data_IF_065041474609
#
_entry.id   IF_065041474609
#
_cell.length_a   1.000
_cell.length_b   1.000
_cell.length_c   1.000
_cell.angle_alpha   90.00
_cell.angle_beta   90.00
_cell.angle_gamma   90.00
#
_symmetry.space_group_name_H-M   'P 1'
#
loop_
_entity.id
_entity.type
_entity.pdbx_description
1 polymer ?
#
# COMPACT_ATOMS: atom_id res chain seq x y z
N UNK A 1 32.48 -8.78 19.46
CA UNK A 1 31.97 -9.12 20.74
C UNK A 1 30.15 -9.31 20.37
N UNK A 2 29.63 -10.37 19.80
CA UNK A 2 27.95 -10.17 19.64
C UNK A 2 27.29 -9.87 21.39
N UNK A 3 26.14 -9.10 20.72
CA UNK A 3 24.80 -10.09 20.51
C UNK A 3 24.04 -10.21 19.88
N UNK A 4 23.39 -11.69 19.70
CA UNK A 4 22.17 -11.58 18.86
C UNK A 4 20.96 -11.37 19.69
N UNK A 5 19.99 -11.43 19.12
CA UNK A 5 18.65 -11.20 19.77
C UNK A 5 17.93 -12.10 18.55
N UNK A 6 17.50 -13.35 18.57
CA UNK A 6 16.80 -14.24 17.42
C UNK A 6 15.12 -14.04 18.14
N UNK A 7 14.70 -13.12 16.92
CA UNK A 7 13.56 -13.16 16.99
C UNK A 7 12.46 -14.69 16.87
N UNK A 8 11.57 -15.23 16.85
CA UNK A 8 10.92 -15.87 16.93
C UNK A 8 10.23 -15.94 15.40
N UNK A 9 10.23 -16.96 14.17
CA UNK A 9 8.66 -16.97 13.25
C UNK A 9 7.86 -17.71 13.89
N UNK A 10 6.85 -17.43 14.12
CA UNK A 10 5.76 -18.43 13.83
C UNK A 10 4.53 -17.75 12.90
N UNK A 11 4.72 -18.33 11.98
CA UNK A 11 3.55 -18.46 10.83
C UNK A 11 3.39 -20.17 10.18
N UNK A 12 2.47 -20.21 10.49
CA UNK A 12 2.28 -21.68 10.24
C UNK A 12 2.64 -23.00 10.36
N UNK A 13 2.03 -24.13 10.72
CA UNK A 13 0.87 -24.77 10.02
C UNK A 13 -0.12 -25.14 10.48
N UNK A 14 -1.29 -24.41 9.95
CA UNK A 14 -2.77 -24.79 10.46
C UNK A 14 -2.90 -25.70 8.95
N UNK A 15 -2.37 -27.03 8.72
CA UNK A 15 -2.72 -27.35 7.01
C UNK A 15 -2.85 -29.22 7.42
N UNK A 16 -2.55 -29.73 8.52
CA UNK A 16 -2.78 -31.25 8.08
C UNK A 16 -3.95 -31.70 9.13
N UNK A 17 -5.04 -31.14 9.15
CA UNK A 17 -6.65 -31.90 9.86
C UNK A 17 -7.67 -31.98 8.83
N UNK A 18 -7.38 -32.46 8.16
CA UNK A 18 -9.10 -32.88 6.37
C UNK A 18 -7.84 -34.08 6.22
N UNK A 19 -7.61 -35.19 6.61
CA UNK A 19 -7.64 -36.65 6.42
C UNK A 19 -7.27 -37.32 7.43
N UNK A 20 -8.80 -38.04 7.72
CA UNK A 20 -8.92 -39.42 8.46
C UNK A 20 -9.79 -39.49 8.61
N UNK A 21 -10.86 -40.12 8.30
CA UNK A 21 -12.47 -41.00 8.56
C UNK A 21 -11.91 -42.22 9.11
N UNK A 22 -13.12 -42.59 10.06
CA UNK A 22 -13.07 -44.04 9.93
C UNK A 22 -14.59 -44.41 10.36
N UNK A 23 -15.10 -45.06 9.32
CA UNK A 23 -16.07 -45.88 9.02
C UNK A 23 -15.75 -47.05 10.19
N UNK A 24 -16.71 -47.08 11.15
CA UNK A 24 -17.04 -48.09 12.08
C UNK A 24 -18.04 -47.64 12.92
N UNK A 25 -19.68 -48.50 13.07
CA UNK A 25 -20.16 -49.42 14.07
C UNK A 25 -21.18 -48.71 14.54
N UNK A 26 -22.75 -49.30 14.80
CA UNK A 26 -23.33 -48.57 15.56
C UNK A 26 -23.39 -49.27 17.14
N UNK A 27 -23.97 -48.67 17.91
CA UNK A 27 -24.24 -48.95 19.15
C UNK A 27 -25.33 -47.55 19.35
N UNK A 28 -26.51 -47.84 19.94
CA UNK A 28 -27.78 -46.56 20.51
C UNK A 28 -27.14 -46.76 21.79
N UNK A 29 -27.72 -45.45 22.51
CA UNK A 29 -27.70 -45.30 23.66
C UNK A 29 -26.51 -44.37 24.80
N UNK A 30 -26.22 -43.54 24.75
CA UNK A 30 -25.51 -42.28 25.58
C UNK A 30 -24.94 -40.87 24.99
N UNK A 31 -25.91 -40.16 24.85
CA UNK A 31 -25.22 -38.66 24.39
C UNK A 31 -24.13 -38.43 25.49
N UNK A 32 -23.04 -38.13 25.22
CA UNK A 32 -22.10 -37.75 26.13
C UNK A 32 -22.62 -35.51 26.43
N UNK A 33 -22.32 -35.99 27.94
CA UNK A 33 -22.81 -34.89 28.68
C UNK A 33 -22.15 -33.33 27.85
N UNK A 34 -21.08 -33.64 27.41
CA UNK A 34 -20.39 -32.19 26.31
C UNK A 34 -21.08 -31.72 25.41
N UNK A 35 -22.42 -32.24 24.85
CA UNK A 35 -23.08 -31.94 24.04
C UNK A 35 -24.96 -31.07 25.03
N UNK A 36 -24.59 -31.26 25.92
CA UNK A 36 -25.71 -30.81 27.18
C UNK A 36 -24.82 -29.59 27.25
N UNK A 37 -23.80 -29.02 28.05
CA UNK A 37 -23.40 -28.43 28.07
C UNK A 37 -22.96 -27.28 26.83
N UNK A 38 -22.83 -27.28 25.90
CA UNK A 38 -22.85 -26.51 24.55
C UNK A 38 -24.16 -25.94 24.00
N UNK A 39 -25.30 -26.32 24.44
CA UNK A 39 -26.76 -25.99 24.35
C UNK A 39 -26.92 -25.39 25.64
N UNK A 40 -26.38 -25.40 26.98
CA UNK A 40 -26.70 -24.56 27.84
C UNK A 40 -25.78 -22.96 27.29
N UNK A 41 -24.61 -23.38 26.71
CA UNK A 41 -23.72 -22.06 26.54
C UNK A 41 -24.65 -21.42 25.44
N UNK A 42 -25.18 -21.94 24.34
CA UNK A 42 -25.90 -21.27 23.26
C UNK A 42 -27.00 -20.47 23.94
N UNK A 43 -27.79 -20.99 24.90
CA UNK A 43 -29.35 -20.45 25.77
C UNK A 43 -28.77 -19.56 26.27
N UNK A 44 -27.47 -19.62 27.20
CA UNK A 44 -27.00 -18.57 28.04
C UNK A 44 -26.60 -17.18 27.13
N UNK A 45 -26.14 -17.03 26.02
CA UNK A 45 -25.54 -16.12 24.55
C UNK A 45 -26.89 -15.84 23.90
N UNK A 46 -28.10 -16.58 23.62
CA UNK A 46 -29.35 -15.74 23.55
C UNK A 46 -30.44 -15.02 24.40
N UNK A 47 -30.34 -15.56 25.79
CA UNK A 47 -30.26 -14.54 27.00
C UNK A 47 -29.48 -12.94 27.32
N UNK A 48 -28.26 -13.51 27.42
CA UNK A 48 -27.32 -12.52 27.57
C UNK A 48 -27.72 -10.83 26.28
N UNK A 49 -27.83 -11.77 24.95
CA UNK A 49 -28.12 -11.02 23.84
C UNK A 49 -29.64 -9.95 23.85
N UNK A 50 -30.38 -11.10 24.36
CA UNK A 50 -31.44 -9.80 24.72
C UNK A 50 -31.84 -9.41 26.30
N UNK A 51 -30.96 -9.63 26.92
CA UNK A 51 -30.66 -8.64 28.13
C UNK A 51 -29.80 -7.19 27.79
N UNK A 52 -28.86 -7.40 26.85
CA UNK A 52 -27.90 -6.30 26.04
C UNK A 52 -29.09 -5.32 25.16
N UNK A 53 -29.84 -6.33 24.76
CA UNK A 53 -30.83 -5.53 23.94
C UNK A 53 -31.89 -4.56 24.51
N UNK A 54 -32.39 -5.34 25.98
CA UNK A 54 -33.01 -5.06 26.79
C UNK A 54 -32.25 -3.41 27.30
N UNK A 55 -31.05 -3.11 27.68
CA UNK A 55 -30.39 -2.59 28.38
C UNK A 55 -30.11 -1.32 27.29
N UNK A 56 -30.46 -1.10 26.62
CA UNK A 56 -30.70 0.31 25.93
C UNK A 56 -29.35 0.55 24.85
N UNK A 57 -28.51 -0.39 24.60
CA UNK A 57 -27.13 0.06 23.78
C UNK A 57 -27.81 0.40 22.09
N UNK A 58 -27.52 1.66 21.71
CA UNK A 58 -28.40 1.78 20.50
C UNK A 58 -28.36 1.07 19.48
N UNK A 59 -29.19 0.21 19.09
CA UNK A 59 -29.75 -0.81 17.41
C UNK A 59 -30.17 -0.03 16.92
N UNK A 60 -30.30 1.29 17.08
CA UNK A 60 -30.59 2.48 16.09
C UNK A 60 -29.82 3.58 15.72
N UNK A 61 -28.84 3.19 15.41
CA UNK A 61 -27.82 4.11 15.10
C UNK A 61 -28.73 4.14 12.98
N UNK A 62 -28.53 5.07 12.93
CA UNK A 62 -28.96 4.92 11.74
C UNK A 62 -27.85 4.45 10.69
N UNK A 63 -28.41 2.80 10.22
CA UNK A 63 -27.91 2.23 9.32
C UNK A 63 -27.07 3.37 8.22
N UNK A 64 -25.94 3.18 7.53
CA UNK A 64 -25.43 3.87 6.40
C UNK A 64 -26.57 3.48 5.12
N UNK A 65 -26.55 4.45 4.50
CA UNK A 65 -27.56 3.72 3.49
C UNK A 65 -26.56 2.61 2.39
N UNK A 66 -26.87 1.81 1.72
CA UNK A 66 -26.35 0.85 0.82
C UNK A 66 -25.57 1.09 -0.13
N UNK A 67 -25.98 1.89 -0.76
CA UNK A 67 -25.16 2.84 -1.68
C UNK A 67 -24.15 3.43 -1.26
N UNK A 68 -24.06 4.44 -0.09
CA UNK A 68 -23.02 4.85 0.95
C UNK A 68 -21.95 3.78 1.53
N UNK A 69 -22.79 2.97 1.63
CA UNK A 69 -21.60 1.64 2.51
C UNK A 69 -21.10 1.07 1.46
N UNK A 70 -21.80 0.73 0.16
CA UNK A 70 -20.99 0.62 -1.07
C UNK A 70 -19.46 1.34 -1.54
N UNK A 71 -19.67 2.46 -1.52
CA UNK A 71 -19.10 3.54 -2.13
C UNK A 71 -17.74 3.34 -0.65
N UNK A 72 -18.11 3.56 0.66
CA UNK A 72 -17.45 3.74 1.38
C UNK A 72 -16.32 2.50 1.36
N UNK A 73 -16.71 1.01 1.43
CA UNK A 73 -16.28 -0.11 1.18
C UNK A 73 -15.21 -0.10 -0.04
N UNK A 74 -15.70 0.76 -1.01
CA UNK A 74 -14.62 0.82 -2.31
C UNK A 74 -13.53 1.32 -2.14
N UNK A 75 -13.60 2.82 -1.38
CA UNK A 75 -12.50 3.73 -0.89
C UNK A 75 -11.66 2.69 0.09
N UNK A 76 -12.37 1.86 0.84
CA UNK A 76 -11.37 1.02 1.98
C UNK A 76 -10.25 0.43 1.56
N UNK A 77 -11.06 -0.37 0.20
CA UNK A 77 -9.98 -1.62 -0.75
C UNK A 77 -9.01 -0.81 -1.21
N UNK A 78 -9.44 0.42 -1.84
CA UNK A 78 -8.63 1.28 -2.87
C UNK A 78 -6.92 1.66 -1.78
N UNK A 79 -7.36 1.92 -0.60
CA UNK A 79 -6.76 2.45 0.51
C UNK A 79 -5.90 1.66 0.58
N UNK A 80 -6.05 0.36 0.94
CA UNK A 80 -5.76 -0.55 1.46
C UNK A 80 -4.80 -1.50 0.85
N UNK A 81 -5.13 -0.93 -1.07
CA UNK A 81 -3.81 -1.92 -1.72
C UNK A 81 -3.31 -0.26 -2.08
N UNK A 82 -3.28 0.69 -1.90
CA UNK A 82 -2.49 2.08 -2.13
C UNK A 82 -1.57 2.00 -1.01
N UNK A 83 -1.58 1.51 0.64
CA UNK A 83 -1.09 1.28 1.23
C UNK A 83 0.15 0.12 1.21
N UNK A 84 -0.75 -1.01 0.66
CA UNK A 84 0.23 -1.83 0.59
C UNK A 84 1.38 -2.19 -0.53
N UNK A 85 1.11 -0.98 -1.79
CA UNK A 85 1.78 -0.75 -2.63
C UNK A 85 2.90 0.45 -2.28
N UNK A 86 2.80 0.89 -1.35
CA UNK A 86 3.63 2.05 -0.96
C UNK A 86 4.82 1.79 -0.22
N UNK A 87 4.00 0.43 1.06
CA UNK A 87 4.88 -0.01 2.15
C UNK A 87 5.90 -1.08 1.16
N UNK A 88 5.40 -1.70 0.31
CA UNK A 88 6.42 -2.55 -0.38
C UNK A 88 7.20 -1.99 -1.40
N UNK A 89 6.92 -0.69 -2.02
CA UNK A 89 8.27 0.24 -2.76
C UNK A 89 8.84 1.21 -2.07
N UNK A 90 8.78 1.05 -0.92
CA UNK A 90 9.41 2.00 -0.07
C UNK A 90 11.07 2.12 0.08
N UNK A 91 11.57 0.80 -0.20
CA UNK A 91 13.04 0.52 -0.10
C UNK A 91 13.41 -0.76 -1.16
N UNK A 92 14.24 -0.20 -2.60
CA UNK A 92 14.45 1.32 -3.09
C UNK A 92 13.16 1.64 -3.52
N UNK A 93 13.35 2.51 -3.60
CA UNK A 93 12.06 3.52 -3.58
C UNK A 93 11.39 3.60 -4.82
N UNK A 94 10.35 3.22 -5.29
CA UNK A 94 9.53 2.94 -6.49
C UNK A 94 7.77 3.15 -6.52
N UNK A 95 7.80 4.33 -5.81
CA UNK A 95 6.31 4.18 -5.44
C UNK A 95 5.71 5.29 -6.39
N UNK A 96 6.41 5.88 -7.12
CA UNK A 96 5.58 6.71 -8.03
C UNK A 96 5.53 5.82 -9.10
N UNK A 97 6.37 5.34 -9.82
CA UNK A 97 6.24 4.25 -10.77
C UNK A 97 5.33 3.22 -11.03
N UNK A 98 5.08 2.28 -9.25
CA UNK A 98 4.23 1.40 -8.85
C UNK A 98 3.04 1.29 -8.32
N UNK A 99 2.76 2.59 -7.72
CA UNK A 99 1.59 2.73 -7.11
C UNK A 99 0.71 4.13 -7.98
N UNK A 100 1.11 4.88 -8.54
CA UNK A 100 -0.01 5.84 -9.50
C UNK A 100 -0.75 5.52 -10.33
N UNK A 101 -1.26 3.97 -10.72
CA UNK A 101 -2.40 3.46 -10.55
C UNK A 101 -3.17 3.41 -9.58
N UNK A 102 -2.57 2.68 -8.30
CA UNK A 102 -3.77 2.98 -7.30
C UNK A 102 -4.18 4.25 -6.38
N UNK A 103 -3.31 5.21 -6.88
CA UNK A 103 -3.61 6.21 -6.37
C UNK A 103 -5.19 6.95 -6.97
N UNK A 104 -4.49 7.03 -8.38
CA UNK A 104 -5.78 8.11 -9.30
C UNK A 104 -7.13 6.82 -9.05
N UNK A 105 -7.10 5.27 -8.35
CA UNK A 105 -8.65 5.04 -8.47
C UNK A 105 -8.65 5.12 -6.77
N UNK A 106 -7.74 5.60 -6.11
CA UNK A 106 -8.04 6.27 -4.78
C UNK A 106 -8.98 7.38 -4.92
N UNK A 107 -8.44 8.53 -5.63
CA UNK A 107 -8.99 9.41 -5.83
C UNK A 107 -10.77 9.47 -6.41
N UNK A 108 -10.62 8.69 -7.65
CA UNK A 108 -11.37 8.74 -7.65
C UNK A 108 -12.95 8.33 -7.19
N UNK A 109 -12.90 6.96 -6.36
CA UNK A 109 -13.71 6.59 -5.40
C UNK A 109 -13.94 7.66 -4.45
N UNK A 110 -12.93 8.77 -4.01
CA UNK A 110 -13.09 9.56 -3.29
C UNK A 110 -14.24 10.92 -3.37
N UNK A 111 -13.83 10.94 -5.17
CA UNK A 111 -14.42 11.67 -5.41
C UNK A 111 -16.40 11.24 -6.01
N UNK A 112 -15.85 10.14 -6.02
CA UNK A 112 -17.38 9.40 -6.17
C UNK A 112 -18.50 9.60 -4.75
N UNK A 113 -17.47 9.30 -3.62
CA UNK A 113 -18.18 9.33 -2.43
C UNK A 113 -18.61 11.43 -2.26
N UNK A 114 -17.86 12.12 -2.67
CA UNK A 114 -18.03 13.40 -2.64
C UNK A 114 -19.38 14.39 -3.37
N UNK A 115 -18.80 13.53 -4.33
CA UNK A 115 -20.42 13.27 -5.89
C UNK A 115 -21.77 12.93 -5.43
N UNK A 116 -22.05 11.91 -4.44
CA UNK A 116 -22.42 10.97 -4.50
C UNK A 116 -24.40 11.72 -3.68
N UNK A 117 -25.07 12.62 -3.83
CA UNK A 117 -26.25 13.25 -4.11
C UNK A 117 -27.04 11.73 -4.04
N UNK A 118 -28.02 11.80 -2.07
CA UNK A 118 -28.84 10.54 -2.29
C UNK A 118 -30.43 10.40 -3.04
N UNK A 119 -30.82 9.23 -3.75
CA UNK A 119 -32.06 9.53 -4.69
C UNK A 119 -33.30 10.50 -3.86
N UNK A 120 -33.22 10.85 -2.99
CA UNK A 120 -34.65 11.35 -2.13
C UNK A 120 -34.40 12.73 -1.65
N UNK A 121 -35.45 13.73 -1.44
CA UNK A 121 -35.31 14.72 -1.16
C UNK A 121 -35.10 14.83 0.39
N UNK A 122 -34.75 13.68 1.00
CA UNK A 122 -34.28 13.83 2.48
C UNK A 122 -33.55 12.75 2.73
N UNK A 123 -32.57 12.26 1.27
CA UNK A 123 -31.64 11.67 1.43
C UNK A 123 -30.40 12.11 1.90
N UNK A 124 -30.02 11.49 2.91
CA UNK A 124 -28.57 12.14 3.69
C UNK A 124 -27.53 11.57 2.56
N UNK A 125 -26.86 12.79 1.65
CA UNK A 125 -25.62 12.76 0.75
C UNK A 125 -24.87 11.98 1.54
N UNK A 126 -24.32 11.18 1.08
CA UNK A 126 -23.35 10.11 1.35
C UNK A 126 -21.79 11.07 1.93
N UNK A 127 -21.63 12.07 0.96
CA UNK A 127 -20.73 13.32 1.94
C UNK A 127 -21.04 13.51 3.18
N UNK A 128 -22.18 13.69 3.53
CA UNK A 128 -22.59 14.27 4.78
C UNK A 128 -22.00 13.11 5.80
N UNK A 129 -22.43 12.09 5.44
CA UNK A 129 -22.76 10.83 6.56
C UNK A 129 -21.19 10.07 6.39
N UNK A 130 -20.31 10.38 5.39
CA UNK A 130 -19.01 9.62 5.56
C UNK A 130 -18.20 10.50 5.88
N UNK A 131 -17.99 11.47 5.42
CA UNK A 131 -16.81 12.58 5.02
C UNK A 131 -16.84 13.38 6.66
N UNK A 132 -18.18 13.97 7.03
CA UNK A 132 -18.39 14.98 8.33
C UNK A 132 -18.92 14.03 9.12
N UNK A 133 -19.56 12.84 9.65
CA UNK A 133 -20.57 12.06 10.01
C UNK A 133 -19.95 12.10 11.80
N UNK A 134 -18.56 12.53 11.89
CA UNK A 134 -17.66 12.38 12.90
C UNK A 134 -16.48 13.10 13.20
N UNK A 135 -16.00 13.21 14.38
CA UNK A 135 -15.17 14.30 14.70
C UNK A 135 -13.59 13.70 14.38
N UNK A 136 -13.50 12.51 13.74
CA UNK A 136 -12.30 12.21 13.03
C UNK A 136 -11.95 12.10 12.17
N UNK A 137 -13.19 12.34 11.15
CA UNK A 137 -12.96 12.47 9.96
C UNK A 137 -12.56 11.55 8.59
N UNK A 138 -11.85 9.91 9.09
CA UNK A 138 -11.27 9.02 8.75
C UNK A 138 -10.89 8.69 7.47
N UNK A 139 -12.09 8.97 6.56
CA UNK A 139 -11.73 9.26 4.74
C UNK A 139 -11.35 10.22 4.55
N UNK A 140 -11.61 11.63 5.22
CA UNK A 140 -10.69 12.67 4.78
C UNK A 140 -9.74 12.59 5.06
N UNK A 141 -8.95 11.97 6.34
CA UNK A 141 -7.75 12.32 6.69
C UNK A 141 -6.59 11.43 6.38
N UNK A 142 -7.18 10.18 5.25
CA UNK A 142 -6.88 9.09 4.43
C UNK A 142 -6.59 10.39 3.30
N UNK A 143 -7.23 10.47 3.15
CA UNK A 143 -7.31 11.01 1.57
C UNK A 143 -6.33 12.35 1.49
N UNK A 144 -6.10 13.00 2.17
CA UNK A 144 -5.11 14.32 2.68
C UNK A 144 -4.21 13.24 2.85
N UNK A 145 -3.80 12.52 3.84
CA UNK A 145 -2.35 11.69 3.96
C UNK A 145 -1.89 11.53 2.43
N UNK A 146 -2.70 10.23 1.50
CA UNK A 146 -2.51 9.83 0.52
C UNK A 146 -2.19 11.38 -0.60
N UNK A 147 -2.60 12.64 -0.85
CA UNK A 147 -2.10 13.62 -1.52
C UNK A 147 -1.04 14.08 -1.02
N UNK A 148 -1.03 14.57 0.02
CA UNK A 148 0.41 14.72 0.85
C UNK A 148 1.26 14.06 0.50
N UNK A 149 1.64 13.29 0.65
CA UNK A 149 2.43 11.79 0.27
C UNK A 149 3.02 12.29 -0.87
N UNK A 150 1.60 12.32 -2.12
CA UNK A 150 1.90 11.87 -3.41
C UNK A 150 2.67 13.42 -4.02
N UNK A 151 2.32 14.30 -3.05
CA UNK A 151 3.06 15.99 -3.46
C UNK A 151 4.38 15.96 -2.92
N UNK A 152 4.44 15.71 -2.06
CA UNK A 152 5.74 15.41 -1.32
C UNK A 152 6.82 14.66 -2.00
N UNK A 153 6.47 13.71 -2.42
CA UNK A 153 7.30 13.13 -3.24
C UNK A 153 7.63 13.17 -4.92
N UNK A 154 6.77 14.25 -5.20
CA UNK A 154 7.04 15.10 -6.29
C UNK A 154 6.19 13.77 -7.86
N UNK A 155 5.43 13.16 -7.42
CA UNK A 155 5.22 12.04 -8.26
C UNK A 155 4.65 12.45 -9.79
N UNK A 156 3.91 13.40 -9.55
CA UNK A 156 3.70 13.95 -10.65
C UNK A 156 5.14 14.81 -11.83
N UNK A 157 5.94 14.98 -11.50
CA UNK A 157 7.25 15.03 -12.25
C UNK A 157 7.57 14.03 -13.03
N UNK A 158 7.24 12.59 -12.46
CA UNK A 158 7.60 10.92 -13.23
C UNK A 158 6.66 10.60 -14.00
N UNK A 159 5.60 11.15 -13.94
CA UNK A 159 4.34 10.95 -15.07
C UNK A 159 4.07 11.98 -15.80
N UNK A 160 3.34 11.41 -17.11
CA UNK A 160 2.71 12.26 -18.01
C UNK A 160 1.43 12.80 -17.58
N UNK A 161 1.24 13.95 -17.96
CA UNK A 161 -0.03 14.75 -18.00
C UNK A 161 -1.13 14.15 -17.68
N UNK A 162 -1.71 12.93 -18.26
CA UNK A 162 -3.22 12.35 -18.37
C UNK A 162 -2.33 11.76 -17.02
N UNK A 163 -1.36 11.00 -16.43
CA UNK A 163 -0.97 10.19 -15.26
C UNK A 163 -1.45 8.81 -15.57
N UNK A 164 -1.43 8.67 -17.09
CA UNK A 164 -1.72 6.92 -17.70
C UNK A 164 -0.58 6.50 -17.56
N UNK A 165 0.78 6.92 -17.38
CA UNK A 165 2.07 6.33 -17.14
C UNK A 165 3.26 6.88 -17.33
N UNK A 166 3.99 6.58 -16.60
CA UNK A 166 5.43 7.71 -16.88
C UNK A 166 6.04 8.75 -17.72
N UNK A 167 6.89 9.34 -17.77
CA UNK A 167 7.20 10.40 -18.67
C UNK A 167 8.47 9.84 -19.34
N UNK A 168 8.53 10.03 -20.82
CA UNK A 168 9.50 9.66 -21.43
C UNK A 168 10.91 9.75 -20.59
N UNK A 169 10.90 10.73 -20.35
CA UNK A 169 12.23 11.54 -19.70
C UNK A 169 12.62 10.47 -18.37
N UNK A 170 11.51 10.12 -17.32
CA UNK A 170 11.42 9.22 -16.65
C UNK A 170 11.79 7.78 -16.77
N UNK A 171 11.35 7.39 -17.93
CA UNK A 171 11.47 6.17 -18.65
C UNK A 171 13.09 5.72 -19.25
N UNK A 172 13.48 6.88 -19.91
CA UNK A 172 14.58 6.62 -20.15
C UNK A 172 16.14 7.09 -18.94
N UNK A 173 15.85 7.97 -18.19
CA UNK A 173 16.36 7.72 -17.17
C UNK A 173 16.22 6.34 -16.18
N UNK A 174 15.38 5.84 -16.13
CA UNK A 174 15.58 4.20 -15.52
C UNK A 174 16.08 3.38 -16.10
N UNK A 175 15.91 3.73 -17.54
CA UNK A 175 16.83 2.38 -18.36
C UNK A 175 17.84 2.74 -18.22
N UNK A 176 18.71 3.40 -18.46
CA UNK A 176 20.20 3.82 -17.48
C UNK A 176 20.59 3.67 -16.70
N UNK A 177 19.57 3.79 -15.55
CA UNK A 177 19.89 3.49 -14.43
C UNK A 177 19.86 1.83 -14.50
N UNK A 178 18.79 1.13 -14.70
CA UNK A 178 19.12 -0.06 -14.90
C UNK A 178 20.00 -0.60 -15.54
N UNK A 179 20.52 -0.13 -17.01
CA UNK A 179 21.64 -0.38 -17.35
C UNK A 179 23.12 -0.31 -16.25
N UNK A 180 23.29 0.90 -15.83
CA UNK A 180 24.53 0.81 -15.10
C UNK A 180 24.26 -0.08 -13.71
N UNK A 181 22.76 -0.64 -13.42
CA UNK A 181 22.92 -1.51 -12.01
C UNK A 181 23.84 -2.90 -13.04
N UNK A 182 23.43 -3.32 -14.53
CA UNK A 182 23.64 -4.66 -14.58
C UNK A 182 25.04 -4.32 -14.98
N UNK A 183 25.70 -3.26 -15.58
CA UNK A 183 27.09 -3.50 -15.71
C UNK A 183 27.82 -3.36 -14.65
N UNK A 184 27.75 -2.93 -13.39
CA UNK A 184 27.90 -2.90 -12.40
C UNK A 184 28.16 -4.63 -11.82
N UNK A 185 26.68 -5.04 -11.68
CA UNK A 185 26.88 -6.41 -11.26
C UNK A 185 27.65 -7.69 -12.01
N UNK A 186 27.20 -7.17 -13.80
CA UNK A 186 28.31 -8.19 -14.54
C UNK A 186 29.68 -7.83 -14.14
N UNK A 187 30.61 -6.76 -13.68
CA UNK A 187 31.92 -6.49 -13.56
C UNK A 187 32.31 -6.77 -11.89
N UNK A 188 31.31 -7.26 -11.43
CA UNK A 188 31.47 -7.74 -9.98
C UNK A 188 31.13 -9.33 -9.71
N UNK A 189 30.64 -9.46 -10.48
CA UNK A 189 30.51 -10.90 -10.85
C UNK A 189 31.76 -12.10 -10.96
N UNK A 190 32.06 -12.69 -9.67
CA UNK A 190 33.02 -13.33 -9.78
C UNK A 190 34.44 -13.14 -8.67
N UNK A 191 33.83 -11.89 -7.94
CA UNK A 191 35.03 -11.48 -6.88
C UNK A 191 34.45 -11.62 -5.92
N UNK A 192 34.88 -12.84 -5.20
CA UNK A 192 34.67 -13.32 -3.36
C UNK A 192 34.88 -11.65 -2.88
N UNK A 193 34.13 -11.64 -1.39
CA UNK A 193 33.97 -10.51 -0.57
C UNK A 193 35.38 -9.80 0.12
N UNK A 194 36.57 -10.08 -0.30
CA UNK A 194 37.63 -9.46 -0.25
C UNK A 194 38.11 -9.10 -1.72
N UNK A 195 37.56 -7.52 -1.69
CA UNK A 195 37.91 -6.89 -2.86
C UNK A 195 39.38 -5.91 -2.59
N UNK A 196 40.37 -6.10 -3.14
CA UNK A 196 41.37 -5.80 -3.45
C UNK A 196 41.14 -4.21 -3.58
N UNK A 197 41.76 -2.94 -3.55
CA UNK A 197 41.37 -1.45 -4.17
C UNK A 197 41.69 -1.88 -5.42
N UNK A 198 42.44 -2.55 -6.18
CA UNK A 198 42.82 -2.28 -7.50
C UNK A 198 41.13 -2.83 -8.54
N UNK A 199 40.81 -4.10 -7.78
CA UNK A 199 39.57 -4.42 -8.72
C UNK A 199 38.47 -3.39 -9.09
N UNK A 200 38.48 -2.21 -8.46
CA UNK A 200 37.29 -1.29 -8.30
C UNK A 200 37.50 -0.34 -9.55
N UNK A 201 38.83 -0.46 -10.08
CA UNK A 201 39.19 0.45 -11.19
C UNK A 201 39.03 0.06 -12.26
N UNK A 202 38.69 -2.02 -12.42
CA UNK A 202 37.97 -2.34 -13.84
C UNK A 202 36.66 -1.90 -14.15
N UNK A 203 35.92 -2.23 -12.81
CA UNK A 203 34.23 -1.74 -12.81
C UNK A 203 34.07 -0.20 -13.22
N UNK A 204 35.19 0.47 -12.77
CA UNK A 204 34.80 1.88 -12.86
C UNK A 204 35.44 2.26 -14.18
N UNK A 205 36.38 1.61 -15.17
CA UNK A 205 36.47 1.83 -16.40
C UNK A 205 35.45 1.22 -17.33
N UNK A 206 34.64 0.44 -16.91
CA UNK A 206 33.76 -0.52 -18.13
C UNK A 206 32.54 0.30 -18.02
N UNK A 207 32.42 0.38 -16.92
CA UNK A 207 30.68 1.32 -16.52
C UNK A 207 30.94 3.23 -16.68
N UNK A 208 32.00 3.46 -16.84
CA UNK A 208 32.01 5.29 -16.91
C UNK A 208 31.39 5.82 -17.17
N UNK A 209 30.65 5.17 -18.78
CA UNK A 209 30.63 5.88 -19.86
C UNK A 209 28.40 5.88 -19.47
N UNK A 210 27.93 4.75 -18.87
CA UNK A 210 27.15 4.53 -18.91
C UNK A 210 26.56 5.36 -17.63
N UNK A 211 27.38 5.61 -16.33
CA UNK A 211 27.41 6.12 -15.48
C UNK A 211 27.32 7.87 -15.63
N UNK A 212 28.39 8.39 -16.63
CA UNK A 212 28.28 9.87 -17.39
C UNK A 212 27.06 10.21 -17.85
N UNK A 213 26.49 8.85 -18.39
CA UNK A 213 24.95 9.38 -19.27
C UNK A 213 24.00 9.26 -18.01
N UNK A 214 23.66 8.73 -17.33
CA UNK A 214 22.73 8.60 -16.51
C UNK A 214 23.33 10.15 -15.30
N UNK A 215 24.19 10.40 -15.03
CA UNK A 215 24.42 11.31 -14.22
C UNK A 215 24.15 12.61 -15.08
N UNK A 216 24.80 13.34 -16.57
CA UNK A 216 24.13 14.13 -17.55
C UNK A 216 22.45 14.58 -17.55
N UNK A 217 22.29 13.17 -17.57
CA UNK A 217 20.56 13.46 -18.09
C UNK A 217 19.93 13.62 -16.42
N UNK A 218 20.20 13.13 -15.65
CA UNK A 218 20.07 13.92 -14.05
C UNK A 218 20.01 14.83 -13.89
N UNK A 219 21.21 15.25 -14.21
CA UNK A 219 21.68 17.29 -14.16
C UNK A 219 20.33 17.77 -15.28
N UNK A 220 20.23 17.51 -16.23
CA UNK A 220 19.51 18.17 -17.23
C UNK A 220 17.98 18.07 -16.58
N UNK A 221 17.56 17.16 -15.77
CA UNK A 221 16.15 16.85 -15.55
C UNK A 221 16.04 17.93 -14.14
N UNK A 222 17.31 17.66 -12.95
CA UNK A 222 17.23 19.03 -12.24
C UNK A 222 17.49 20.23 -12.37
N UNK A 223 17.64 20.51 -13.98
CA UNK A 223 17.98 21.77 -14.62
C UNK A 223 16.28 22.28 -15.50
N UNK A 224 15.52 21.90 -16.07
CA UNK A 224 14.58 21.80 -16.52
C UNK A 224 13.55 21.87 -16.08
N UNK A 225 13.08 21.28 -14.23
CA UNK A 225 12.67 21.04 -13.49
C UNK A 225 12.84 22.84 -12.33
N UNK A 226 14.24 23.00 -12.67
CA UNK A 226 14.19 24.21 -12.23
C UNK A 226 13.55 25.57 -12.88
N UNK A 227 13.56 25.37 -14.00
CA UNK A 227 12.95 26.25 -15.14
C UNK A 227 11.74 26.36 -15.52
N UNK A 228 11.28 25.41 -14.74
CA UNK A 228 9.48 25.29 -15.18
C UNK A 228 8.68 26.13 -13.99
N UNK A 229 9.75 26.02 -12.55
CA UNK A 229 9.04 26.18 -11.45
C UNK A 229 8.83 27.96 -10.77
N UNK A 230 7.59 28.62 -11.51
CA UNK A 230 7.40 29.95 -10.94
C UNK A 230 7.16 30.22 -9.93
N UNK A 231 6.51 28.91 -8.91
CA UNK A 231 6.44 29.23 -7.84
C UNK A 231 7.48 28.31 -6.36
N UNK A 232 7.71 28.74 -5.70
CA UNK A 232 8.91 28.07 -4.71
C UNK A 232 9.16 27.14 -3.65
N UNK A 233 8.12 26.49 -4.23
CA UNK A 233 7.85 25.03 -3.88
C UNK A 233 8.54 24.10 -4.64
N UNK A 234 9.33 23.41 -4.08
CA UNK A 234 10.02 21.75 -4.68
C UNK A 234 10.72 22.28 -5.80
N UNK A 235 12.33 22.49 -5.50
CA UNK A 235 13.45 21.92 -6.66
C UNK A 235 13.68 20.55 -6.13
N UNK A 236 12.91 19.58 -5.64
CA UNK A 236 13.31 18.06 -6.01
C UNK A 236 12.83 17.57 -7.37
N UNK A 237 13.46 17.33 -7.97
CA UNK A 237 12.76 15.85 -8.72
C UNK A 237 11.80 14.39 -7.86
N UNK A 238 11.09 14.14 -8.52
CA UNK A 238 10.30 12.94 -8.07
C UNK A 238 11.54 11.87 -7.46
N UNK A 239 10.82 11.39 -6.11
CA UNK A 239 11.03 10.45 -5.35
C UNK A 239 11.94 9.71 -5.69
N UNK A 240 11.62 8.56 -7.06
CA UNK A 240 11.96 7.50 -8.04
C UNK A 240 13.25 7.55 -8.63
N UNK A 241 13.38 8.99 -8.64
CA UNK A 241 14.52 9.16 -9.51
C UNK A 241 15.99 9.85 -8.63
N UNK A 242 15.33 10.12 -7.32
CA UNK A 242 16.27 10.55 -6.84
C UNK A 242 17.26 9.67 -5.44
N UNK A 243 16.06 8.64 -5.55
CA UNK A 243 16.10 7.21 -4.37
C UNK A 243 17.50 6.80 -5.30
N UNK A 244 17.11 6.69 -6.94
CA UNK A 244 18.05 6.40 -8.01
C UNK A 244 19.35 6.48 -7.61
N UNK A 245 19.74 7.76 -8.06
CA UNK A 245 21.35 8.72 -8.26
C UNK A 245 21.92 8.10 -6.95
N UNK A 246 21.12 8.34 -5.74
CA UNK A 246 21.31 8.18 -4.12
C UNK A 246 21.79 6.89 -3.81
N UNK A 247 21.68 5.93 -4.94
CA UNK A 247 22.29 4.34 -4.62
C UNK A 247 23.09 3.76 -5.46
N UNK A 248 23.36 4.93 -6.63
CA UNK A 248 24.41 4.39 -8.02
C UNK A 248 25.91 5.07 -7.60
#
# INVERSE_FOLDING_TARGET
MAPLLLAPLRCLPWLLALALGPAALASEGSRPLALQALGEAEELTEELTEELWRAGLPGDLPELEPECRRLLAAFADCSAALTGCLGRRARPVRLCQNCHLHYRRLLAQYGHIVRAVGNSSESHNCAKSILTSDRLQIVVTLSEFFNETWEAANCANCLKNSSEGLSNSTVEFLDLFNKSLTCFEHNLQGQTVYLSPNNYTEVCKNCNETYKMLNELYNNLQRLNRGGAESGHSSHLCIDVEDAVSIS
#
